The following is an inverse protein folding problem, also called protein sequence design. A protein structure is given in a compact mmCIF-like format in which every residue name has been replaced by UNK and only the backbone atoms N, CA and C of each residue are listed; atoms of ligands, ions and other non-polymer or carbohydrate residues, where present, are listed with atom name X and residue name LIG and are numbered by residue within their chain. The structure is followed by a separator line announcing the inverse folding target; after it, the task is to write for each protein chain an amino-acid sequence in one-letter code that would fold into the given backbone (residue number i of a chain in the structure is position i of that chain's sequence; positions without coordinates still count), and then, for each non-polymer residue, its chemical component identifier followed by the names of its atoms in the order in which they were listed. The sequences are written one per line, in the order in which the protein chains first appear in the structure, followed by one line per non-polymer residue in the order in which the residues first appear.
data_IF_124192141536
#
_entry.id   IF_124192141536
#
_cell.length_a   1.000
_cell.length_b   1.000
_cell.length_c   1.000
_cell.angle_alpha   90.00
_cell.angle_beta   90.00
_cell.angle_gamma   90.00
#
_symmetry.space_group_name_H-M   'P 1'
#
loop_
_entity.id
_entity.type
_entity.pdbx_description
1 polymer ?
#
# COMPACT_ATOMS: atom_id res chain seq x y z
N UNK A 1 81.74 -29.35 45.87
CA UNK A 1 80.88 -29.13 45.08
C UNK A 1 81.52 -28.57 44.11
N UNK A 2 81.97 -29.18 42.67
CA UNK A 2 82.65 -29.09 41.85
C UNK A 2 82.04 -27.63 40.74
N UNK A 3 83.21 -26.76 40.16
CA UNK A 3 82.25 -25.61 38.87
C UNK A 3 81.95 -26.31 38.28
N UNK A 4 81.70 -27.40 37.90
CA UNK A 4 80.90 -28.57 36.79
C UNK A 4 79.37 -28.10 37.37
N UNK A 5 79.39 -28.97 38.81
CA UNK A 5 78.23 -29.84 39.48
C UNK A 5 77.22 -27.97 39.56
N UNK A 6 77.95 -26.59 40.05
CA UNK A 6 77.16 -25.53 39.71
C UNK A 6 76.80 -25.22 38.17
N UNK A 7 77.70 -25.30 37.29
CA UNK A 7 77.16 -25.05 35.97
C UNK A 7 75.87 -26.00 35.34
N UNK A 8 75.77 -27.31 35.59
CA UNK A 8 75.07 -28.56 35.30
C UNK A 8 73.74 -27.74 36.03
N UNK A 9 73.63 -27.16 37.60
CA UNK A 9 72.05 -26.56 37.78
C UNK A 9 72.27 -25.23 37.74
N UNK A 10 73.14 -24.57 36.96
CA UNK A 10 72.40 -23.54 36.56
C UNK A 10 71.74 -23.73 35.24
N UNK A 11 72.01 -24.63 34.11
CA UNK A 11 72.03 -25.11 33.01
C UNK A 11 70.26 -25.41 33.00
N UNK A 12 69.98 -26.57 34.15
CA UNK A 12 68.68 -27.21 34.36
C UNK A 12 67.84 -26.07 35.32
N UNK A 13 68.30 -24.80 35.51
CA UNK A 13 67.71 -23.86 36.15
C UNK A 13 67.01 -23.22 34.37
N UNK A 14 67.75 -22.64 33.65
CA UNK A 14 68.02 -22.02 32.49
C UNK A 14 66.38 -23.02 31.45
N UNK A 15 67.15 -24.25 31.37
CA UNK A 15 65.82 -25.40 31.03
C UNK A 15 64.33 -24.87 31.42
N UNK A 16 64.12 -25.20 32.50
CA UNK A 16 62.95 -25.33 33.45
C UNK A 16 62.25 -23.38 33.37
N UNK A 17 63.16 -22.61 33.38
CA UNK A 17 62.74 -21.79 32.92
C UNK A 17 62.12 -21.08 31.97
N UNK A 18 62.80 -21.65 30.51
CA UNK A 18 62.63 -21.96 29.40
C UNK A 18 61.15 -22.72 28.77
N UNK A 19 61.18 -23.87 29.67
CA UNK A 19 59.80 -24.41 29.45
C UNK A 19 58.71 -23.73 30.06
N UNK A 20 58.70 -22.68 31.08
CA UNK A 20 58.12 -22.43 31.95
C UNK A 20 57.75 -21.53 31.03
N UNK A 21 58.80 -20.51 30.60
CA UNK A 21 58.06 -19.53 29.10
C UNK A 21 57.56 -19.77 28.34
N UNK A 22 57.74 -21.10 28.13
CA UNK A 22 56.95 -21.81 26.11
C UNK A 22 56.01 -22.15 26.73
N UNK A 23 55.23 -23.27 27.81
CA UNK A 23 54.15 -22.70 28.62
C UNK A 23 53.19 -21.71 28.70
N UNK A 24 53.82 -20.67 29.32
CA UNK A 24 52.68 -19.93 29.39
C UNK A 24 52.88 -18.96 27.53
N UNK A 25 53.58 -18.87 26.86
CA UNK A 25 53.33 -18.32 25.41
C UNK A 25 52.02 -19.38 24.50
N UNK A 26 52.22 -20.11 24.71
CA UNK A 26 51.74 -21.41 24.40
C UNK A 26 49.41 -21.20 24.91
N UNK A 27 49.98 -21.05 26.17
CA UNK A 27 48.56 -20.71 27.12
C UNK A 27 48.25 -19.60 26.65
N UNK A 28 48.80 -18.24 26.59
CA UNK A 28 48.68 -17.00 25.92
C UNK A 28 48.16 -16.99 24.63
N UNK A 29 48.95 -17.77 23.81
CA UNK A 29 47.84 -18.27 22.29
C UNK A 29 47.01 -18.89 22.11
N UNK A 30 46.96 -19.58 22.79
CA UNK A 30 45.48 -20.56 23.13
C UNK A 30 43.72 -19.64 23.62
N UNK A 31 44.66 -18.90 24.41
CA UNK A 31 43.92 -18.36 24.90
C UNK A 31 43.01 -16.79 24.19
N UNK A 32 44.27 -16.32 23.33
CA UNK A 32 44.38 -15.33 22.48
C UNK A 32 43.04 -15.96 21.13
N UNK A 33 43.42 -17.14 21.16
CA UNK A 33 42.63 -17.91 19.65
C UNK A 33 40.57 -18.03 20.13
N UNK A 34 41.03 -18.50 21.63
CA UNK A 34 39.56 -18.61 22.03
C UNK A 34 39.09 -17.36 22.10
N UNK A 35 39.60 -16.25 22.33
CA UNK A 35 38.69 -14.90 22.78
C UNK A 35 38.55 -14.38 21.32
N UNK A 36 39.42 -14.49 20.33
CA UNK A 36 39.37 -13.77 18.75
C UNK A 36 38.03 -14.90 18.48
N UNK A 37 37.76 -16.28 18.65
CA UNK A 37 36.81 -17.25 18.29
C UNK A 37 35.39 -16.49 18.79
N UNK A 38 35.62 -16.58 20.18
CA UNK A 38 34.28 -15.85 21.42
C UNK A 38 33.71 -14.19 20.70
N UNK A 39 35.20 -13.39 20.39
CA UNK A 39 34.47 -12.24 19.62
C UNK A 39 33.75 -12.27 18.23
N UNK A 40 34.56 -13.19 16.99
CA UNK A 40 33.65 -13.69 16.37
C UNK A 40 32.37 -14.31 16.22
N UNK A 41 31.88 -15.43 17.00
CA UNK A 41 31.17 -15.10 17.55
C UNK A 41 29.82 -14.13 17.68
N UNK A 42 30.39 -13.54 18.74
CA UNK A 42 29.59 -12.33 19.29
C UNK A 42 29.13 -11.71 18.00
N UNK A 43 30.05 -10.71 17.16
CA UNK A 43 29.94 -10.05 16.39
C UNK A 43 29.02 -10.50 14.90
N UNK A 44 29.08 -11.88 14.86
CA UNK A 44 27.72 -12.68 13.62
C UNK A 44 26.32 -12.29 13.95
N UNK A 45 26.48 -13.12 15.86
CA UNK A 45 25.03 -13.06 16.35
C UNK A 45 24.16 -11.48 16.70
N UNK A 46 25.32 -10.40 16.76
CA UNK A 46 24.93 -8.75 16.35
C UNK A 46 24.58 -8.60 15.23
N UNK A 47 25.18 -9.02 13.96
CA UNK A 47 24.88 -8.90 12.56
C UNK A 47 23.78 -9.80 12.36
N UNK A 48 23.67 -10.90 12.60
CA UNK A 48 21.85 -11.62 12.57
C UNK A 48 20.74 -10.99 13.34
N UNK A 49 21.26 -10.21 14.52
CA UNK A 49 20.23 -9.36 15.31
C UNK A 49 20.27 -7.51 14.28
N UNK A 50 21.01 -7.40 13.81
CA UNK A 50 20.90 -6.29 13.00
C UNK A 50 19.95 -6.50 11.74
N UNK A 51 20.50 -7.16 11.11
CA UNK A 51 19.52 -8.50 9.87
C UNK A 51 17.56 -8.23 9.86
N UNK A 52 17.76 -9.01 11.41
CA UNK A 52 16.01 -8.85 11.80
C UNK A 52 15.99 -7.70 11.95
N UNK A 53 16.58 -7.10 12.56
CA UNK A 53 15.74 -5.20 12.64
C UNK A 53 15.81 -4.66 11.18
N UNK A 54 16.38 -4.60 10.53
CA UNK A 54 16.67 -4.61 9.64
C UNK A 54 15.20 -4.86 8.56
N UNK A 55 15.24 -6.16 8.14
CA UNK A 55 13.92 -6.59 7.69
C UNK A 55 12.91 -6.57 8.09
N UNK A 56 12.50 -6.15 9.55
CA UNK A 56 11.41 -5.34 10.19
C UNK A 56 11.13 -4.11 9.65
N UNK A 57 12.16 -3.16 9.85
CA UNK A 57 11.99 -2.27 9.39
C UNK A 57 11.65 -1.66 8.08
N UNK A 58 12.59 -2.23 6.73
CA UNK A 58 12.09 -2.20 6.01
C UNK A 58 10.95 -3.11 5.23
N UNK A 59 10.23 -4.18 5.96
CA UNK A 59 8.76 -4.32 5.64
C UNK A 59 7.63 -3.80 5.96
N UNK A 60 7.64 -3.09 7.56
CA UNK A 60 7.16 -1.84 7.97
C UNK A 60 7.10 -0.69 7.00
N UNK A 61 8.14 0.05 6.59
CA UNK A 61 7.88 1.20 5.67
C UNK A 61 7.24 0.50 4.43
N UNK A 62 7.61 -0.41 3.65
CA UNK A 62 7.60 -1.16 2.65
C UNK A 62 5.76 -0.82 2.57
N UNK A 63 4.99 -1.64 3.65
CA UNK A 63 3.75 -1.64 3.84
C UNK A 63 3.56 -0.47 3.95
N UNK A 64 3.67 0.74 4.69
CA UNK A 64 3.35 2.19 5.27
C UNK A 64 3.01 2.65 3.34
N UNK A 65 4.34 2.83 2.69
CA UNK A 65 4.29 3.14 1.50
C UNK A 65 3.49 2.28 0.50
N UNK A 66 2.89 1.74 0.66
CA UNK A 66 1.99 1.02 -0.17
C UNK A 66 0.19 1.35 0.02
N UNK A 67 0.14 1.00 1.01
CA UNK A 67 -1.02 1.97 1.94
C UNK A 67 -1.27 3.46 1.16
N UNK A 68 0.14 4.83 1.33
CA UNK A 68 0.08 5.45 0.81
C UNK A 68 -0.24 6.09 -0.28
N UNK A 69 0.20 4.90 -1.34
CA UNK A 69 0.05 5.24 -2.75
C UNK A 69 -1.21 4.76 -3.05
N UNK A 70 -1.43 3.74 -2.50
CA UNK A 70 -3.06 3.35 -2.90
C UNK A 70 -4.00 4.69 -2.17
N UNK A 71 -3.62 4.94 -1.30
CA UNK A 71 -4.50 6.34 -0.70
C UNK A 71 -4.55 7.32 -1.84
N UNK A 72 -3.04 7.36 -2.57
CA UNK A 72 -3.12 8.89 -3.31
C UNK A 72 -3.56 8.36 -4.87
N UNK A 73 -4.09 7.13 -5.34
CA UNK A 73 -4.58 6.51 -6.50
C UNK A 73 -6.47 6.60 -5.81
N UNK A 74 -6.59 6.79 -5.02
CA UNK A 74 -7.87 6.90 -4.27
C UNK A 74 -8.14 8.78 -4.63
N UNK A 75 -6.96 9.41 -3.81
CA UNK A 75 -7.72 11.03 -4.09
C UNK A 75 -7.57 11.26 -5.36
N UNK A 76 -6.50 10.18 -5.96
CA UNK A 76 -6.70 11.22 -7.83
C UNK A 76 -8.10 10.74 -8.52
N UNK A 77 -8.43 9.89 -8.09
CA UNK A 77 -9.94 9.53 -8.91
C UNK A 77 -10.90 10.43 -8.20
N UNK A 78 -10.99 11.07 -7.07
CA UNK A 78 -11.86 11.62 -6.38
C UNK A 78 -11.59 13.12 -6.70
N UNK A 79 -10.59 13.82 -7.58
CA UNK A 79 -9.83 14.86 -7.86
C UNK A 79 -10.69 14.92 -9.51
N UNK A 80 -10.68 13.89 -10.25
CA UNK A 80 -11.22 14.14 -11.13
C UNK A 80 -12.44 13.90 -11.15
N UNK A 81 -13.45 13.02 -10.81
CA UNK A 81 -14.85 12.66 -9.93
C UNK A 81 -15.24 14.23 -9.53
N UNK A 82 -14.38 15.07 -8.73
CA UNK A 82 -14.88 16.79 -8.66
C UNK A 82 -14.90 17.23 -9.75
N UNK A 83 -13.77 17.52 -10.54
CA UNK A 83 -13.62 18.01 -12.15
C UNK A 83 -14.73 17.84 -13.06
N UNK A 84 -15.49 16.88 -13.24
CA UNK A 84 -16.37 16.07 -13.54
C UNK A 84 -17.59 16.92 -13.01
N UNK A 85 -17.83 16.39 -11.85
CA UNK A 85 -19.64 17.74 -10.95
C UNK A 85 -19.31 18.84 -11.36
N UNK A 86 -17.60 19.52 -11.23
CA UNK A 86 -17.51 21.24 -11.42
C UNK A 86 -17.99 20.85 -13.11
N UNK A 87 -18.15 20.76 -13.67
CA UNK A 87 -18.45 20.58 -15.26
C UNK A 87 -19.97 20.78 -15.40
N UNK A 88 -20.66 19.71 -15.25
CA UNK A 88 -21.74 19.55 -15.04
C UNK A 88 -22.94 20.06 -14.42
N UNK A 89 -22.31 20.94 -13.16
CA UNK A 89 -22.67 21.82 -12.30
C UNK A 89 -22.39 23.20 -12.93
N UNK A 90 -21.45 23.23 -13.79
CA UNK A 90 -21.44 25.25 -14.42
C UNK A 90 -22.45 24.79 -15.66
N UNK A 91 -22.76 23.62 -16.54
CA UNK A 91 -23.80 23.92 -17.06
C UNK A 91 -25.03 23.61 -16.76
N UNK A 92 -25.63 22.83 -15.56
CA UNK A 92 -26.81 23.03 -14.92
C UNK A 92 -27.37 23.78 -14.03
N UNK A 93 -26.27 25.06 -13.88
CA UNK A 93 -26.20 26.19 -12.97
C UNK A 93 -26.81 25.84 -11.44
N UNK A 94 -25.63 24.85 -10.54
CA UNK A 94 -26.17 24.15 -9.46
C UNK A 94 -25.25 25.17 -8.65
N UNK A 95 -26.38 25.76 -7.74
CA UNK A 95 -25.44 26.59 -6.66
C UNK A 95 -23.65 26.04 -5.96
N UNK A 96 -24.06 24.40 -5.60
CA UNK A 96 -23.60 23.91 -4.87
C UNK A 96 -21.96 23.67 -5.48
N UNK A 97 -21.66 24.13 -7.48
CA UNK A 97 -20.76 24.11 -7.71
C UNK A 97 -19.44 24.81 -6.89
N UNK A 98 -19.06 25.59 -5.95
CA UNK A 98 -18.74 26.35 -5.14
C UNK A 98 -17.58 24.98 -3.89
N UNK A 99 -18.98 24.19 -3.85
CA UNK A 99 -18.31 23.15 -2.65
C UNK A 99 -17.69 22.22 -3.18
N UNK A 100 -18.00 21.66 -4.86
CA UNK A 100 -17.07 21.00 -5.48
C UNK A 100 -15.84 21.22 -5.59
N UNK A 101 -15.50 22.35 -5.77
CA UNK A 101 -14.07 23.40 -6.34
C UNK A 101 -13.39 23.30 -4.78
N UNK A 102 -14.33 23.47 -3.58
CA UNK A 102 -13.20 23.39 -2.34
C UNK A 102 -12.68 21.99 -2.11
N UNK A 103 -13.59 21.28 -2.56
CA UNK A 103 -13.28 19.68 -2.39
C UNK A 103 -12.71 19.41 -2.97
N UNK A 104 -12.15 19.74 -4.52
CA UNK A 104 -11.43 19.34 -5.35
C UNK A 104 -9.90 19.62 -4.61
N UNK A 105 -9.73 21.33 -4.44
CA UNK A 105 -8.42 22.00 -3.88
C UNK A 105 -8.18 21.37 -2.55
N UNK A 106 -8.75 20.96 -1.62
CA UNK A 106 -8.44 20.29 -0.05
C UNK A 106 -7.88 18.40 -0.40
N UNK A 107 -8.45 18.15 -1.91
CA UNK A 107 -7.87 16.76 -2.35
C UNK A 107 -6.80 16.88 -3.19
N UNK A 108 -6.64 17.56 -3.84
CA UNK A 108 -5.60 18.10 -4.39
C UNK A 108 -4.29 18.56 -3.38
N UNK A 109 -4.81 19.19 -2.50
CA UNK A 109 -3.62 19.50 -1.18
C UNK A 109 -2.74 18.14 -0.20
N UNK A 110 -4.17 17.49 -0.53
CA UNK A 110 -4.07 16.09 0.87
C UNK A 110 -3.08 14.81 -0.59
N UNK A 111 -3.40 15.29 -1.61
CA UNK A 111 -3.22 14.52 -2.82
C UNK A 111 -1.24 14.74 -2.70
N UNK A 112 -0.85 16.14 -2.04
CA UNK A 112 0.59 16.71 -2.85
C UNK A 112 1.34 16.02 -1.36
N UNK A 113 0.60 16.27 -0.42
CA UNK A 113 1.30 15.92 1.50
C UNK A 113 1.64 14.05 0.79
N UNK A 114 0.73 13.55 0.56
CA UNK A 114 0.74 12.04 0.32
C UNK A 114 1.85 11.58 -0.23
N UNK A 115 2.03 12.61 -1.92
CA UNK A 115 3.35 12.40 -2.26
C UNK A 115 4.39 12.38 -1.95
N UNK A 116 4.38 14.05 -1.07
CA UNK A 116 6.04 13.99 -0.24
C UNK A 116 6.25 13.45 0.67
N UNK A 117 5.27 12.26 1.41
CA UNK A 117 5.47 11.34 2.54
C UNK A 117 6.08 9.81 1.81
N UNK A 118 5.21 9.66 0.71
CA UNK A 118 5.76 8.78 0.09
C UNK A 118 7.50 8.83 -0.45
N UNK A 119 7.64 9.86 -0.89
CA UNK A 119 9.14 10.38 -1.22
C UNK A 119 9.67 9.98 -0.32
N UNK A 120 9.84 10.52 1.06
CA UNK A 120 10.51 10.50 2.33
C UNK A 120 10.59 9.28 2.98
N UNK A 121 9.63 8.51 2.68
CA UNK A 121 10.11 6.68 2.74
C UNK A 121 10.35 6.36 2.11
N UNK A 122 10.39 6.29 0.73
CA UNK A 122 11.47 5.89 0.01
C UNK A 122 12.82 6.26 0.40
N UNK A 123 13.34 7.67 0.37
CA UNK A 123 14.44 8.24 0.42
C UNK A 123 15.08 7.36 2.14
N UNK A 124 14.24 7.12 2.69
CA UNK A 124 14.19 6.42 4.46
C UNK A 124 15.09 4.98 4.11
N UNK A 125 14.00 4.17 3.40
CA UNK A 125 14.40 2.88 2.88
C UNK A 125 15.77 2.83 2.46
N UNK A 126 16.04 3.53 1.26
CA UNK A 126 17.16 3.74 0.37
C UNK A 126 18.28 3.69 1.27
N UNK A 127 18.28 4.87 2.11
CA UNK A 127 19.53 5.43 3.10
C UNK A 127 19.58 3.83 4.27
N UNK A 128 18.44 3.70 4.98
CA UNK A 128 18.78 1.77 5.67
C UNK A 128 19.19 0.92 4.86
N UNK A 129 19.37 0.65 3.41
CA UNK A 129 19.64 -0.06 2.53
C UNK A 129 21.30 0.29 1.99
N UNK A 130 21.17 1.83 2.13
CA UNK A 130 23.15 1.64 2.11
C UNK A 130 23.61 0.97 3.27
N UNK A 131 23.55 1.87 4.27
CA UNK A 131 23.48 1.54 5.52
C UNK A 131 23.47 -0.51 5.97
N UNK A 132 23.07 -0.93 5.38
CA UNK A 132 22.95 -2.18 5.72
C UNK A 132 23.81 -2.99 4.28
N UNK A 133 24.42 -2.82 3.51
CA UNK A 133 25.49 -2.78 2.59
C UNK A 133 26.44 -3.48 3.66
N UNK A 134 26.94 -2.81 4.08
CA UNK A 134 28.16 -3.26 4.59
C UNK A 134 28.00 -4.56 5.80
N UNK A 135 26.90 -4.66 6.27
CA UNK A 135 26.81 -6.01 7.20
C UNK A 135 25.86 -7.13 6.41
N UNK A 136 25.32 -6.77 4.86
CA UNK A 136 25.60 -7.71 3.87
C UNK A 136 26.63 -8.75 3.61
N UNK A 137 27.53 -7.96 3.16
CA UNK A 137 28.87 -8.76 2.46
C UNK A 137 29.30 -9.69 3.64
N UNK A 138 29.36 -8.84 4.76
CA UNK A 138 30.20 -9.34 6.23
C UNK A 138 29.23 -10.24 6.60
N UNK A 139 28.06 -10.20 6.46
CA UNK A 139 27.28 -11.71 6.23
C UNK A 139 27.55 -12.83 5.76
N UNK A 140 27.21 -12.61 4.32
CA UNK A 140 27.61 -13.31 2.76
C UNK A 140 29.09 -14.12 3.21
N UNK A 141 30.05 -13.28 3.33
CA UNK A 141 31.67 -13.42 3.83
C UNK A 141 31.65 -14.47 5.08
N UNK A 142 30.98 -14.72 5.93
CA UNK A 142 30.52 -15.36 7.31
C UNK A 142 29.85 -16.79 6.72
N UNK A 143 29.66 -16.90 5.37
CA UNK A 143 28.25 -17.81 4.70
C UNK A 143 27.15 -17.94 5.19
N UNK A 144 26.49 -16.77 5.79
CA UNK A 144 25.31 -16.91 6.01
C UNK A 144 24.36 -16.74 4.78
N UNK A 145 23.53 -16.99 4.76
CA UNK A 145 22.80 -16.90 2.91
C UNK A 145 21.56 -16.29 3.67
N UNK A 146 20.89 -15.45 3.16
CA UNK A 146 19.48 -14.81 3.89
C UNK A 146 19.22 -13.91 2.43
N UNK A 147 18.02 -13.93 2.11
CA UNK A 147 17.25 -13.06 0.85
C UNK A 147 17.23 -12.15 1.51
N UNK A 148 17.43 -10.91 0.50
CA UNK A 148 17.09 -9.41 0.96
C UNK A 148 15.67 -9.34 1.34
N UNK A 149 15.83 -8.19 2.35
CA UNK A 149 14.06 -7.78 2.36
C UNK A 149 13.66 -6.83 1.60
N UNK A 150 14.30 -6.14 0.61
CA UNK A 150 13.84 -6.09 -0.94
C UNK A 150 12.78 -6.45 -1.67
N UNK A 151 13.33 -7.75 -2.21
CA UNK A 151 12.96 -9.25 -2.21
C UNK A 151 11.47 -9.45 -1.97
N UNK A 152 11.54 -9.79 -0.88
CA UNK A 152 10.45 -10.07 0.10
C UNK A 152 9.45 -8.99 0.17
N UNK A 153 9.72 -8.22 0.00
CA UNK A 153 8.73 -6.71 -0.13
C UNK A 153 8.12 -7.06 -1.49
N UNK A 154 8.50 -7.01 -2.71
CA UNK A 154 8.32 -7.20 -4.25
C UNK A 154 7.36 -8.58 -4.46
N UNK A 155 7.29 -9.43 -4.13
CA UNK A 155 6.74 -10.67 -3.56
C UNK A 155 5.37 -10.21 -2.79
N UNK A 156 5.45 -9.94 -1.87
CA UNK A 156 4.23 -9.62 -1.26
C UNK A 156 3.33 -8.60 -2.13
N UNK A 157 4.21 -7.89 -2.85
CA UNK A 157 3.79 -6.70 -3.18
C UNK A 157 3.14 -7.20 -4.63
N UNK A 158 3.52 -7.81 -5.37
CA UNK A 158 2.97 -9.12 -6.36
C UNK A 158 1.82 -9.72 -5.97
N UNK A 159 1.79 -10.14 -4.89
CA UNK A 159 0.73 -11.56 -4.20
C UNK A 159 -0.65 -10.02 -4.17
N UNK A 160 -0.19 -8.91 -3.38
CA UNK A 160 -1.21 -8.02 -3.14
C UNK A 160 -1.94 -7.53 -4.31
N UNK A 161 -1.11 -7.29 -5.51
CA UNK A 161 -1.55 -6.56 -6.71
C UNK A 161 -2.29 -7.61 -7.91
N UNK A 162 -2.07 -9.07 -7.16
CA UNK A 162 -2.46 -10.43 -8.10
C UNK A 162 -4.31 -10.77 -7.18
N UNK A 163 -3.81 -10.25 -5.95
CA UNK A 163 -5.54 -10.74 -5.49
C UNK A 163 -6.54 -9.59 -5.67
N UNK A 164 -5.82 -7.96 -6.02
CA UNK A 164 -6.68 -7.11 -6.13
C UNK A 164 -7.38 -6.56 -7.33
N UNK A 165 -6.23 -7.18 -8.48
CA UNK A 165 -6.54 -7.78 -9.97
C UNK A 165 -7.63 -8.86 -10.06
N UNK A 166 -7.52 -9.85 -9.22
CA UNK A 166 -8.90 -11.14 -9.29
C UNK A 166 -10.11 -10.32 -8.77
N UNK A 167 -10.02 -9.31 -7.63
CA UNK A 167 -10.99 -8.99 -7.11
C UNK A 167 -11.83 -7.94 -8.15
N UNK A 168 -10.98 -6.85 -8.75
CA UNK A 168 -11.05 -6.33 -10.32
C UNK A 168 -11.85 -6.87 -11.34
N UNK A 169 -11.24 -7.86 -11.65
CA UNK A 169 -11.76 -8.84 -12.58
C UNK A 169 -13.62 -9.12 -12.24
N UNK A 170 -13.57 -9.78 -11.32
CA UNK A 170 -15.27 -10.16 -10.93
C UNK A 170 -15.81 -8.45 -10.89
N UNK A 171 -15.66 -7.91 -10.07
CA UNK A 171 -16.65 -7.11 -10.40
C UNK A 171 -16.88 -6.54 -11.58
N UNK A 172 -15.74 -5.89 -12.50
CA UNK A 172 -15.91 -5.52 -14.19
C UNK A 172 -16.86 -6.81 -14.81
N UNK A 173 -16.61 -7.94 -14.33
CA UNK A 173 -17.43 -9.35 -15.03
C UNK A 173 -19.08 -9.23 -14.69
N UNK A 174 -19.20 -8.93 -13.51
CA UNK A 174 -20.66 -8.47 -12.94
C UNK A 174 -21.03 -7.12 -13.76
N UNK A 175 -20.83 -6.11 -13.69
CA UNK A 175 -21.54 -4.95 -14.62
C UNK A 175 -21.27 -4.95 -15.67
N UNK A 176 -20.47 -5.88 -16.59
CA UNK A 176 -20.52 -6.20 -17.97
C UNK A 176 -21.64 -7.10 -18.26
N UNK A 177 -22.09 -7.97 -17.43
CA UNK A 177 -23.42 -8.62 -17.11
C UNK A 177 -24.49 -7.65 -17.13
N UNK A 178 -24.50 -6.98 -16.07
CA UNK A 178 -25.64 -5.86 -15.87
C UNK A 178 -25.73 -4.62 -17.35
N UNK A 179 -24.78 -4.08 -17.82
CA UNK A 179 -24.77 -3.71 -19.50
C UNK A 179 -25.51 -4.12 -19.93
N UNK A 180 -24.58 -5.61 -20.68
CA UNK A 180 -24.78 -6.24 -21.36
C UNK A 180 -26.74 -6.89 -21.40
N UNK A 181 -27.58 -6.88 -20.30
CA UNK A 181 -29.12 -6.76 -19.98
C UNK A 181 -29.64 -5.68 -20.38
N UNK A 182 -28.97 -4.33 -20.02
CA UNK A 182 -29.88 -2.96 -20.37
C UNK A 182 -29.69 -2.51 -22.04
N UNK A 183 -28.52 -3.20 -22.86
CA UNK A 183 -28.20 -2.88 -24.21
C UNK A 183 -29.48 -3.91 -24.73
N UNK A 184 -29.73 -5.06 -24.15
CA UNK A 184 -30.66 -5.90 -25.19
C UNK A 184 -32.40 -5.05 -24.76
N UNK A 185 -32.51 -4.60 -23.48
CA UNK A 185 -33.45 -3.90 -23.02
C UNK A 185 -33.87 -2.55 -23.62
N UNK A 186 -32.53 -1.66 -23.97
CA UNK A 186 -32.52 -0.99 -24.87
C UNK A 186 -33.07 -0.99 -26.42
N UNK A 187 -32.17 -2.05 -27.00
CA UNK A 187 -32.42 -2.58 -28.21
C UNK A 187 -34.45 -3.04 -28.32
N UNK A 188 -34.78 -3.52 -27.66
CA UNK A 188 -36.30 -4.25 -27.47
C UNK A 188 -36.99 -2.86 -27.85
N UNK A 189 -36.52 -1.66 -26.68
CA UNK A 189 -37.55 -0.70 -26.74
C UNK A 189 -37.31 0.47 -27.95
N UNK A 190 -36.35 0.40 -28.33
CA UNK A 190 -35.52 1.16 -29.79
C UNK A 190 -36.36 0.03 -31.19
N UNK A 191 -36.66 -0.76 -31.26
CA UNK A 191 -36.94 -2.04 -32.14
C UNK A 191 -38.71 -1.80 -32.38
N UNK A 192 -39.59 -1.64 -30.50
CA UNK A 192 -40.77 -1.18 -30.51
C UNK A 192 -40.80 0.24 -31.21
N UNK A 193 -39.94 1.09 -30.67
CA UNK A 193 -40.49 2.50 -30.98
C UNK A 193 -40.46 2.82 -32.69
N UNK A 194 -39.59 1.89 -33.41
CA UNK A 194 -39.43 2.02 -34.53
C UNK A 194 -40.79 1.35 -35.19
N UNK A 195 -41.05 0.12 -34.78
CA UNK A 195 -42.47 -0.41 -35.43
C UNK A 195 -43.59 0.35 -34.77
N UNK A 196 -43.42 1.77 -34.20
CA UNK A 196 -44.69 2.26 -33.83
C UNK A 196 -44.69 3.80 -34.63
N UNK A 197 -43.24 4.15 -34.73
CA UNK A 197 -42.96 5.01 -36.15
C UNK A 197 -43.74 4.63 -37.22
N UNK A 198 -43.47 3.26 -37.35
CA UNK A 198 -43.69 2.37 -38.84
C UNK A 198 -45.34 2.48 -39.14
N UNK A 199 -45.74 2.45 -37.89
CA UNK A 199 -47.50 2.44 -37.65
C UNK A 199 -47.95 3.41 -37.62
N UNK A 200 -47.53 4.48 -36.87
CA UNK A 200 -47.97 6.20 -37.61
C UNK A 200 -47.51 6.73 -38.70
N UNK A 201 -46.54 6.60 -39.33
CA UNK A 201 -46.50 6.71 -40.40
C UNK A 201 -47.66 6.27 -41.79
N UNK A 202 -48.20 5.05 -41.42
CA UNK A 202 -49.52 4.89 -42.10
C UNK A 202 -51.00 5.61 -41.73
N UNK A 203 -50.93 6.48 -40.66
CA UNK A 203 -52.37 6.88 -40.01
C UNK A 203 -52.18 8.37 -39.66
N UNK A 204 -51.39 9.16 -40.61
CA UNK A 204 -51.56 10.48 -40.57
C UNK A 204 -52.24 11.47 -41.98
N UNK A 205 -52.55 10.73 -42.71
CA UNK A 205 -53.73 11.28 -43.35
C UNK A 205 -54.85 11.69 -42.90
N UNK A 206 -55.42 12.58 -42.15
CA UNK A 206 -56.57 13.25 -41.11
C UNK A 206 -56.89 12.80 -39.82
N UNK A 207 -56.11 13.49 -38.62
CA UNK A 207 -56.08 14.42 -37.59
C UNK A 207 -56.59 15.59 -37.53
N UNK A 208 -57.75 16.32 -37.17
CA UNK A 208 -58.02 17.50 -37.15
C UNK A 208 -57.85 17.83 -35.79
N UNK A 209 -56.78 18.94 -35.58
CA UNK A 209 -56.61 19.07 -34.24
C UNK A 209 -57.71 19.30 -33.68
N UNK A 210 -58.25 18.74 -32.23
CA UNK A 210 -59.51 18.93 -31.69
C UNK A 210 -58.93 20.30 -30.80
N UNK A 211 -59.81 21.60 -31.06
CA UNK A 211 -59.52 22.68 -29.62
C UNK A 211 -59.88 22.03 -28.51
N UNK A 212 -59.36 22.29 -27.59
CA UNK A 212 -59.33 21.96 -26.36
C UNK A 212 -60.51 22.96 -25.88
N UNK A 213 -61.61 22.41 -24.91
CA UNK A 213 -62.98 23.38 -24.76
C UNK A 213 -62.39 23.75 -23.43
N UNK A 214 -62.60 24.96 -23.27
CA UNK A 214 -62.65 25.80 -21.70
C UNK A 214 -63.27 25.03 -21.09
N UNK A 215 -61.99 24.73 -19.66
CA UNK A 215 -62.19 24.20 -18.62
C UNK A 215 -63.27 25.31 -17.74
N UNK A 216 -64.98 25.08 -16.86
CA UNK A 216 -64.93 26.18 -15.90
C UNK A 216 -64.25 26.21 -14.97
N UNK A 217 -64.13 26.97 -14.68
CA UNK A 217 -63.46 27.25 -12.49
C UNK A 217 -65.23 27.00 -12.22
N UNK A 218 -64.16 26.11 -11.02
CA UNK A 218 -64.31 25.77 -9.09
C UNK A 218 -63.17 25.12 -8.73
N UNK A 219 -63.47 26.46 -7.42
CA UNK A 219 -63.19 25.98 -5.83
C UNK A 219 -61.94 25.42 -5.50
N UNK A 220 -61.02 26.16 -4.29
CA UNK A 220 -60.67 25.96 -3.31
C UNK A 220 -61.16 24.76 -2.09
N UNK A 221 -60.34 23.79 -1.88
CA UNK A 221 -60.22 23.76 -0.40
C UNK A 221 -59.25 23.02 0.08
N UNK A 222 -58.66 23.56 1.22
CA UNK A 222 -57.08 22.84 1.90
C UNK A 222 -57.37 21.46 2.66
N UNK A 223 -56.55 20.56 2.89
CA UNK A 223 -56.32 19.30 3.36
C UNK A 223 -54.63 19.49 3.76
N UNK A 224 -54.62 20.03 5.24
CA UNK A 224 -53.13 19.76 5.66
C UNK A 224 -52.94 18.37 6.53
N UNK A 225 -51.43 18.02 6.24
CA UNK A 225 -51.79 17.02 7.67
C UNK A 225 -51.70 15.16 7.51
N UNK A 226 -50.36 14.42 7.56
CA UNK A 226 -49.30 14.77 8.55
C UNK A 226 -48.80 13.26 8.30
N UNK A 227 -47.11 13.11 8.78
CA UNK A 227 -46.16 12.37 9.32
C UNK A 227 -46.33 11.20 8.34
N UNK A 228 -44.78 10.97 7.86
CA UNK A 228 -44.17 9.90 8.27
C UNK A 228 -42.90 10.10 8.54
N UNK A 229 -42.38 10.14 9.99
CA UNK A 229 -40.79 10.38 10.15
C UNK A 229 -41.17 9.10 10.94
N UNK A 230 -39.98 7.78 10.68
CA UNK A 230 -39.89 7.33 11.65
C UNK A 230 -37.70 6.36 11.06
N UNK A 231 -37.08 6.92 11.98
CA UNK A 231 -36.18 5.75 12.82
C UNK A 231 -35.39 5.12 11.94
N UNK A 232 -34.23 5.20 11.66
CA UNK A 232 -33.01 4.26 12.30
C UNK A 232 -32.59 4.39 13.74
N UNK A 233 -32.78 3.74 14.42
CA UNK A 233 -32.44 3.56 15.43
C UNK A 233 -30.90 3.38 15.38
N UNK A 234 -30.04 3.89 17.10
CA UNK A 234 -28.36 3.81 16.74
C UNK A 234 -29.02 3.30 18.72
N UNK A 235 -28.53 2.08 19.35
CA UNK A 235 -28.30 1.65 20.21
C UNK A 235 -26.76 1.80 19.72
N UNK A 236 -25.78 1.71 20.30
CA UNK A 236 -24.69 1.78 21.52
C UNK A 236 -24.00 2.30 22.22
N UNK A 237 -23.91 2.65 23.55
CA UNK A 237 -23.05 2.01 25.03
C UNK A 237 -21.38 2.36 24.64
#
# INVERSE_FOLDING_TARGET
GSLLDRLEDVSDMMRTASDYVTKLTQLMASKSKQIELELQNMLLDERKNYLSVFRRYYMTCGELKYKKEKRQEVLDKQVRHYEAQIEFAKETLDPNTKRYKEAQVDSMALREEISKQIAALADKMDQATDAFEDTADALESQGVSFLHPAIELEELNVSRRTHMNEVAKKYVTKERQEVDGEDEDVNITAQELQKVKAQTHGRLTGIKTPIPPASPARSMSPKMTNNLLLRRTRTEE
#
